data_IF_279185292093
#
_entry.id   IF_279185292093
#
_cell.length_a   1.000
_cell.length_b   1.000
_cell.length_c   1.000
_cell.angle_alpha   90.00
_cell.angle_beta   90.00
_cell.angle_gamma   90.00
#
_symmetry.space_group_name_H-M   'P 1'
#
loop_
_entity.id
_entity.type
_entity.pdbx_description
1 polymer ?
#
# COMPACT_ATOMS: atom_id res chain seq x y z
N UNK A 1 5.92 -1.95 -26.71
CA UNK A 1 5.94 -3.30 -26.22
C UNK A 1 7.04 -3.96 -25.70
N UNK A 2 8.33 -4.24 -26.39
CA UNK A 2 8.95 -5.04 -25.74
C UNK A 2 9.99 -4.45 -24.38
N UNK A 3 10.10 -3.25 -24.08
CA UNK A 3 10.84 -2.26 -22.49
C UNK A 3 9.97 -3.12 -21.55
N UNK A 4 7.92 -2.94 -21.37
CA UNK A 4 8.15 -3.25 -20.35
C UNK A 4 7.92 -4.88 -20.09
N UNK A 5 8.12 -5.86 -20.99
CA UNK A 5 8.25 -7.44 -20.49
C UNK A 5 10.15 -8.01 -19.64
N UNK A 6 10.76 -6.88 -19.49
CA UNK A 6 12.10 -6.70 -19.11
C UNK A 6 11.91 -6.18 -17.77
N UNK A 7 11.27 -5.33 -17.07
CA UNK A 7 11.02 -5.25 -15.84
C UNK A 7 10.31 -6.47 -15.11
N UNK A 8 9.21 -7.07 -15.67
CA UNK A 8 8.49 -8.20 -14.88
C UNK A 8 9.20 -9.83 -15.55
N UNK A 9 10.28 -10.21 -15.02
CA UNK A 9 10.26 -11.47 -14.98
C UNK A 9 9.20 -12.51 -14.88
N UNK A 10 9.08 -13.59 -15.81
CA UNK A 10 8.48 -14.92 -15.71
C UNK A 10 8.62 -15.26 -14.34
N UNK A 11 7.78 -15.43 -13.18
CA UNK A 11 7.83 -15.90 -12.14
C UNK A 11 6.72 -17.47 -12.14
N UNK A 12 7.52 -18.33 -12.54
CA UNK A 12 6.73 -19.57 -12.50
C UNK A 12 7.34 -20.43 -11.06
N UNK A 13 6.20 -20.97 -10.42
CA UNK A 13 6.60 -21.76 -8.97
C UNK A 13 7.14 -20.90 -8.09
N UNK A 14 6.23 -19.96 -7.36
CA UNK A 14 6.33 -19.19 -6.14
C UNK A 14 5.50 -20.04 -5.24
N UNK A 15 6.70 -20.50 -4.00
CA UNK A 15 6.35 -21.13 -3.15
C UNK A 15 6.37 -20.13 -1.87
N UNK A 16 5.93 -19.89 -1.08
CA UNK A 16 6.39 -19.04 0.32
C UNK A 16 6.22 -17.61 0.14
N UNK A 17 6.40 -16.82 0.91
CA UNK A 17 6.32 -15.47 1.19
C UNK A 17 6.19 -14.73 -0.38
N UNK A 18 4.74 -13.91 -0.32
CA UNK A 18 5.14 -12.58 -1.56
C UNK A 18 6.21 -11.94 -1.69
N UNK A 19 6.23 -11.07 -0.49
CA UNK A 19 7.74 -9.87 0.04
C UNK A 19 8.47 -10.94 1.18
N UNK A 20 9.53 -11.84 0.17
CA UNK A 20 10.86 -12.07 0.96
C UNK A 20 11.75 -11.12 0.90
N UNK A 21 11.62 -10.34 0.21
CA UNK A 21 12.88 -8.58 0.29
C UNK A 21 12.24 -7.89 1.77
N UNK A 22 11.56 -8.04 2.37
CA UNK A 22 10.91 -7.44 3.61
C UNK A 22 11.40 -8.10 4.98
N UNK A 23 12.42 -7.47 5.49
CA UNK A 23 13.74 -7.55 6.87
C UNK A 23 12.95 -6.38 7.56
N UNK A 24 12.33 -7.31 8.63
CA UNK A 24 12.28 -6.03 9.96
C UNK A 24 13.56 -4.64 9.93
N UNK A 25 14.71 -5.84 10.35
CA UNK A 25 16.14 -5.08 10.62
C UNK A 25 16.31 -3.59 9.53
N UNK A 26 15.97 -3.77 7.94
CA UNK A 26 15.98 -3.08 7.17
C UNK A 26 14.95 -1.74 7.12
N UNK A 27 13.71 -2.74 6.89
CA UNK A 27 12.35 -2.01 6.68
C UNK A 27 11.85 -1.27 7.52
N UNK A 28 11.74 -1.80 8.77
CA UNK A 28 11.33 -1.25 10.00
C UNK A 28 11.83 -0.27 10.69
N UNK A 29 11.47 1.01 11.12
CA UNK A 29 12.19 2.03 11.74
C UNK A 29 11.08 2.95 12.95
N UNK A 30 12.38 3.26 13.46
CA UNK A 30 11.44 4.11 14.77
C UNK A 30 10.85 5.37 14.14
N UNK A 31 9.63 5.87 14.73
CA UNK A 31 8.92 7.04 14.28
C UNK A 31 10.01 8.32 14.35
N UNK A 32 10.00 9.02 13.30
CA UNK A 32 10.17 10.34 13.36
C UNK A 32 9.50 11.60 12.95
N UNK A 33 10.12 12.86 13.15
CA UNK A 33 8.55 13.83 12.72
C UNK A 33 8.78 14.71 11.43
N UNK A 34 8.07 13.82 10.55
CA UNK A 34 8.31 14.18 9.03
C UNK A 34 8.09 14.99 8.66
N UNK A 35 9.09 15.80 8.15
CA UNK A 35 9.10 17.36 7.47
C UNK A 35 7.93 17.99 6.73
N UNK A 36 7.54 18.76 6.88
CA UNK A 36 6.38 19.54 6.18
C UNK A 36 6.07 19.60 4.94
N UNK A 37 7.74 19.91 4.21
CA UNK A 37 7.64 19.79 2.79
C UNK A 37 7.63 18.49 1.87
N UNK A 38 7.07 17.22 2.76
CA UNK A 38 7.32 16.05 2.12
C UNK A 38 5.35 15.91 1.63
N UNK A 39 5.36 15.60 0.54
CA UNK A 39 4.10 14.87 0.08
C UNK A 39 3.98 14.13 0.89
N UNK A 40 2.37 13.77 1.48
CA UNK A 40 1.49 12.65 2.20
C UNK A 40 0.70 12.11 1.58
N UNK A 41 0.27 11.23 1.28
CA UNK A 41 -0.43 10.54 0.55
C UNK A 41 -1.56 9.53 1.36
N UNK A 42 -2.76 9.25 1.61
CA UNK A 42 -3.76 8.34 2.34
C UNK A 42 -3.78 6.93 1.13
N UNK A 43 -4.44 6.16 1.83
CA UNK A 43 -4.63 4.74 1.05
C UNK A 43 -5.73 3.73 1.47
N UNK A 44 -6.38 3.43 0.90
CA UNK A 44 -7.36 2.91 1.74
C UNK A 44 -7.82 1.49 0.74
N UNK A 45 -8.07 0.25 1.60
CA UNK A 45 -8.57 -1.08 1.34
C UNK A 45 -9.97 -0.96 2.20
N UNK A 46 -11.07 -1.40 1.39
CA UNK A 46 -12.22 -1.26 1.96
C UNK A 46 -12.48 -2.95 2.89
N UNK A 47 -13.24 -2.85 3.98
CA UNK A 47 -13.81 -4.11 4.16
C UNK A 47 -14.77 -4.20 5.19
N UNK A 48 -16.01 -4.70 5.99
CA UNK A 48 -16.53 -4.73 6.73
C UNK A 48 -16.59 -6.03 7.94
N UNK A 49 -16.49 -7.18 7.03
CA UNK A 49 -16.16 -8.46 7.71
C UNK A 49 -14.64 -8.69 8.07
N UNK A 50 -14.05 -8.22 6.65
CA UNK A 50 -12.32 -8.02 6.23
C UNK A 50 -12.08 -6.63 7.16
N UNK A 51 -10.65 -6.77 7.30
CA UNK A 51 -10.65 -5.31 7.86
C UNK A 51 -10.40 -4.11 6.91
N UNK A 52 -10.92 -3.27 7.40
CA UNK A 52 -11.07 -1.53 6.54
C UNK A 52 -9.49 -1.24 7.03
N UNK A 53 -8.72 -1.26 5.73
CA UNK A 53 -7.31 -0.70 6.39
C UNK A 53 -7.27 0.74 5.22
N UNK A 54 -6.33 1.45 6.41
CA UNK A 54 -5.72 2.60 5.40
C UNK A 54 -4.27 2.89 6.12
N UNK A 55 -3.59 3.78 5.30
CA UNK A 55 -2.36 3.96 5.45
C UNK A 55 -2.38 4.99 5.28
N UNK A 56 -1.23 5.67 5.95
CA UNK A 56 -0.58 7.49 5.69
C UNK A 56 1.11 7.08 5.45
N UNK A 57 1.31 7.75 4.24
CA UNK A 57 2.73 7.67 3.67
C UNK A 57 2.88 9.24 3.08
N UNK A 58 3.85 8.96 3.77
CA UNK A 58 4.96 9.84 3.09
C UNK A 58 5.97 10.31 2.53
N UNK A 59 6.46 10.67 1.61
CA UNK A 59 7.62 10.48 0.53
C UNK A 59 8.77 11.87 0.53
N UNK A 60 9.88 10.90 0.75
CA UNK A 60 10.70 11.90 0.65
C UNK A 60 11.53 12.33 -0.88
N UNK A 61 11.25 13.39 -0.88
CA UNK A 61 11.31 13.84 -2.65
C UNK A 61 13.14 13.73 -2.95
N UNK A 62 13.86 13.82 -1.59
CA UNK A 62 15.24 13.21 -2.40
C UNK A 62 15.83 12.45 -2.62
N UNK A 63 15.34 11.52 -1.57
CA UNK A 63 15.64 9.84 -1.84
C UNK A 63 14.80 8.94 -2.68
N UNK A 64 13.69 9.56 -2.81
CA UNK A 64 12.15 8.81 -3.38
C UNK A 64 11.85 7.69 -2.52
N UNK A 65 11.98 7.53 -0.75
CA UNK A 65 11.63 6.94 -0.31
C UNK A 65 10.46 7.52 0.31
N UNK A 66 9.36 5.98 0.38
CA UNK A 66 8.01 5.83 0.79
C UNK A 66 7.83 5.66 2.40
N UNK A 67 7.75 6.29 3.12
CA UNK A 67 7.93 6.47 4.31
C UNK A 67 6.01 5.87 4.73
N UNK A 68 5.51 4.62 5.44
CA UNK A 68 4.83 4.51 5.84
C UNK A 68 4.40 4.66 7.24
N UNK A 69 4.09 5.90 7.99
CA UNK A 69 4.12 6.75 8.91
C UNK A 69 3.00 6.35 9.77
N UNK A 70 1.84 6.01 9.58
CA UNK A 70 0.68 5.23 10.38
C UNK A 70 -0.34 4.64 9.54
N UNK A 71 -0.99 4.25 10.58
CA UNK A 71 -2.07 2.93 10.63
C UNK A 71 -3.28 3.07 10.42
N UNK A 72 -4.14 2.61 10.01
CA UNK A 72 -5.88 2.24 10.81
C UNK A 72 -6.17 1.17 10.23
N UNK A 73 -6.99 0.45 11.04
CA UNK A 73 -7.32 -1.32 10.67
C UNK A 73 -8.41 -1.66 11.70
N UNK A 74 -9.57 -1.53 11.09
CA UNK A 74 -10.84 -2.03 11.93
C UNK A 74 -11.44 -2.91 11.17
N UNK A 75 -12.25 -4.11 12.47
CA UNK A 75 -13.03 -4.61 11.31
C UNK A 75 -14.59 -4.36 11.75
N UNK A 76 -16.02 -5.17 11.57
CA UNK A 76 -17.46 -4.51 11.46
C UNK A 76 -17.91 -3.11 12.04
N UNK A 77 -17.19 -2.49 11.58
CA UNK A 77 -17.58 -1.08 11.87
C UNK A 77 -18.04 -0.38 9.89
N UNK A 78 -18.96 0.24 9.80
CA UNK A 78 -19.20 0.72 8.86
C UNK A 78 -17.92 1.57 7.95
N UNK A 79 -18.18 2.05 6.74
CA UNK A 79 -17.73 2.81 6.19
C UNK A 79 -17.48 4.21 6.49
N UNK A 80 -18.11 5.01 6.89
CA UNK A 80 -18.51 6.28 7.29
C UNK A 80 -17.87 6.44 8.78
N UNK A 81 -18.51 5.33 9.28
CA UNK A 81 -17.39 5.18 11.01
C UNK A 81 -15.62 5.50 10.40
N UNK A 82 -15.18 4.28 9.98
CA UNK A 82 -14.15 4.02 9.46
C UNK A 82 -13.15 5.01 8.88
N UNK A 83 -14.17 5.77 7.73
CA UNK A 83 -13.64 7.24 7.80
C UNK A 83 -13.29 8.39 8.31
N UNK A 84 -14.33 8.85 9.03
CA UNK A 84 -14.43 9.54 10.74
C UNK A 84 -13.09 9.43 11.27
N UNK A 85 -12.65 8.05 11.68
CA UNK A 85 -11.53 7.22 12.38
C UNK A 85 -10.50 7.82 11.73
N UNK A 86 -10.27 7.37 10.51
CA UNK A 86 -8.81 8.00 9.38
C UNK A 86 -8.85 9.46 9.44
N UNK A 87 -9.68 9.94 9.35
CA UNK A 87 -9.61 11.83 9.37
C UNK A 87 -8.81 12.35 10.63
N UNK A 88 -9.67 11.21 11.95
CA UNK A 88 -9.40 11.83 13.13
C UNK A 88 -7.79 11.38 13.68
N UNK A 89 -7.49 10.21 12.78
CA UNK A 89 -6.04 9.64 13.21
C UNK A 89 -5.03 10.75 12.83
N UNK A 90 -5.09 10.48 11.59
CA UNK A 90 -4.53 11.09 10.38
C UNK A 90 -4.17 12.80 10.35
N UNK A 91 -5.08 13.12 11.06
CA UNK A 91 -5.15 14.74 11.54
C UNK A 91 -3.72 15.73 11.32
N UNK A 92 -2.87 15.04 11.98
CA UNK A 92 -1.73 15.65 12.17
C UNK A 92 -0.31 15.67 10.98
N UNK A 93 -0.86 14.55 10.10
CA UNK A 93 -0.25 14.66 8.51
C UNK A 93 -1.05 15.14 7.64
N UNK A 94 -2.40 16.10 8.10
CA UNK A 94 -2.45 16.91 7.07
C UNK A 94 -1.47 18.20 6.25
N UNK A 95 -1.83 18.50 5.25
CA UNK A 95 -2.59 18.10 4.36
C UNK A 95 -1.98 17.24 3.37
N UNK A 96 -2.97 16.25 2.94
CA UNK A 96 -2.90 15.29 1.74
C UNK A 96 -2.72 15.52 0.35
N UNK A 97 -1.64 15.20 0.08
CA UNK A 97 -1.92 15.32 -1.92
C UNK A 97 -3.15 14.87 -2.72
N UNK A 98 -3.25 13.27 -2.44
CA UNK A 98 -4.42 12.51 -2.92
C UNK A 98 -4.48 10.98 -1.68
N UNK A 99 -5.70 10.86 -1.77
CA UNK A 99 -6.17 9.64 -1.71
C UNK A 99 -6.28 8.77 -2.19
N UNK A 100 -5.84 7.77 -2.42
CA UNK A 100 -6.05 6.49 -3.23
C UNK A 100 -6.78 4.86 -2.65
N UNK A 101 -7.96 4.76 -3.18
CA UNK A 101 -8.90 3.60 -3.16
C UNK A 101 -8.80 2.62 -3.83
N UNK A 102 -9.29 1.10 -3.18
CA UNK A 102 -9.78 -0.03 -4.12
C UNK A 102 -10.45 0.83 -5.69
N UNK A 103 -10.03 0.25 -6.66
CA UNK A 103 -10.80 0.75 -7.54
C UNK A 103 -12.05 -0.02 -8.07
N UNK A 104 -12.74 -1.23 -7.61
CA UNK A 104 -13.77 -1.97 -7.35
C UNK A 104 -15.05 -1.17 -6.08
N UNK A 105 -14.37 -0.39 -5.67
CA UNK A 105 -15.41 -0.23 -3.97
C UNK A 105 -15.73 1.78 -4.11
N UNK A 106 -16.48 1.61 -5.35
CA UNK A 106 -17.43 3.29 -6.28
C UNK A 106 -18.41 3.64 -4.96
N UNK A 107 -18.84 2.48 -4.18
CA UNK A 107 -19.67 2.99 -3.19
C UNK A 107 -19.20 2.99 -2.04
N UNK A 108 -18.11 2.90 -1.53
CA UNK A 108 -17.21 3.15 -0.31
C UNK A 108 -16.38 4.17 -0.57
N UNK A 109 -15.92 4.36 -1.73
CA UNK A 109 -15.50 5.56 -2.37
C UNK A 109 -16.34 7.41 -2.23
N UNK A 110 -17.18 6.62 -2.33
CA UNK A 110 -18.38 7.66 -2.68
C UNK A 110 -19.38 8.51 -0.97
N UNK A 111 -18.93 7.47 -0.32
CA UNK A 111 -19.25 7.23 1.00
C UNK A 111 -17.92 8.10 1.42
N UNK A 112 -17.00 8.08 1.52
CA UNK A 112 -15.99 8.53 2.27
C UNK A 112 -15.77 10.09 1.48
N UNK A 113 -16.12 10.31 0.52
CA UNK A 113 -15.94 11.70 0.20
C UNK A 113 -17.26 12.42 0.56
N UNK A 114 -18.71 12.06 0.78
CA UNK A 114 -19.53 12.57 0.67
C UNK A 114 -19.69 12.93 2.19
N UNK A 115 -19.80 11.48 2.92
CA UNK A 115 -19.75 12.15 4.45
C UNK A 115 -18.40 11.93 5.40
N UNK A 116 -17.09 11.66 5.17
CA UNK A 116 -16.34 12.18 5.85
C UNK A 116 -15.26 12.94 5.43
N UNK A 117 -15.50 14.00 4.62
CA UNK A 117 -14.69 14.56 3.52
C UNK A 117 -13.33 14.51 3.17
N UNK A 118 -13.49 13.08 2.46
CA UNK A 118 -12.11 12.40 2.23
C UNK A 118 -12.26 12.12 0.51
N UNK A 119 -11.80 13.29 -0.11
CA UNK A 119 -11.86 13.40 -1.36
C UNK A 119 -10.87 12.49 -2.14
N UNK A 120 -11.30 11.17 -3.02
CA UNK A 120 -10.36 10.25 -3.17
C UNK A 120 -10.06 9.81 -4.93
N UNK A 121 -9.56 9.33 -4.96
CA UNK A 121 -9.32 8.51 -6.54
C UNK A 121 -9.42 7.29 -6.24
N UNK A 122 -9.60 6.13 -7.60
CA UNK A 122 -9.46 4.75 -7.64
C UNK A 122 -8.05 4.81 -8.21
N UNK A 123 -7.09 3.67 -7.07
CA UNK A 123 -5.89 3.07 -7.67
C UNK A 123 -6.04 2.26 -9.18
N UNK A 124 -5.05 2.46 -10.07
CA UNK A 124 -5.31 2.39 -11.62
C UNK A 124 -4.67 0.47 -11.59
N UNK A 125 -6.19 -0.04 -11.98
CA UNK A 125 -7.00 -1.45 -12.40
C UNK A 125 -5.42 -2.30 -13.44
N UNK A 126 -5.78 -1.35 -14.38
CA UNK A 126 -4.73 -2.06 -15.50
C UNK A 126 -3.45 -2.51 -15.39
N UNK A 127 -2.50 -2.35 -14.15
CA UNK A 127 -1.67 -2.27 -13.88
C UNK A 127 -1.49 -4.11 -13.67
N UNK A 128 -2.61 -4.33 -12.55
CA UNK A 128 -3.25 -6.08 -12.68
C UNK A 128 -2.23 -6.33 -11.25
N UNK A 129 -2.46 -7.48 -10.23
CA UNK A 129 -1.78 -7.57 -9.41
C UNK A 129 -0.74 -7.80 -9.16
N UNK A 130 -0.37 -9.04 -9.86
CA UNK A 130 1.25 -9.41 -9.83
C UNK A 130 2.15 -8.05 -10.37
N UNK A 131 1.90 -7.50 -11.09
CA UNK A 131 2.58 -6.25 -11.32
C UNK A 131 2.66 -5.13 -10.29
N UNK A 132 1.84 -4.81 -9.50
CA UNK A 132 1.60 -3.89 -8.10
C UNK A 132 2.08 -4.66 -7.34
N UNK A 133 2.47 -5.77 -7.07
CA UNK A 133 3.28 -6.70 -6.15
C UNK A 133 4.68 -6.56 -6.49
N UNK A 134 5.36 -6.59 -7.95
CA UNK A 134 6.41 -6.47 -8.17
C UNK A 134 7.36 -4.76 -7.71
N UNK A 135 6.33 -3.87 -8.51
CA UNK A 135 5.99 -2.30 -8.32
C UNK A 135 6.99 -1.98 -6.27
N UNK A 136 5.74 -2.97 -5.26
CA UNK A 136 5.73 -3.15 -4.12
C UNK A 136 7.56 -3.67 -3.88
N UNK A 137 8.22 -4.74 -4.41
CA UNK A 137 9.27 -5.21 -4.29
C UNK A 137 10.76 -4.21 -4.28
N UNK A 138 10.18 -4.09 -5.80
CA UNK A 138 11.20 -3.38 -6.16
C UNK A 138 11.55 -2.10 -5.37
N UNK A 139 10.77 -1.44 -4.59
CA UNK A 139 10.71 -0.37 -3.41
C UNK A 139 11.35 -1.20 -2.22
N UNK A 140 11.30 -2.79 -1.94
CA UNK A 140 12.08 -3.40 -0.90
C UNK A 140 13.18 -3.33 -0.95
N UNK A 141 13.73 -3.70 -2.24
CA UNK A 141 14.85 -4.36 -2.70
C UNK A 141 15.76 -3.46 -2.93
N UNK A 142 17.03 -3.46 -1.86
CA UNK A 142 17.98 -2.31 -2.04
C UNK A 142 18.63 -2.03 -3.39
N UNK A 143 18.87 -0.70 -3.47
CA UNK A 143 19.22 -0.12 -4.52
C UNK A 143 20.99 0.09 -4.74
N UNK A 144 21.25 0.57 -5.82
CA UNK A 144 22.65 0.35 -5.91
C UNK A 144 23.82 0.89 -4.72
N UNK A 145 23.25 1.78 -3.99
CA UNK A 145 23.66 2.25 -2.90
C UNK A 145 23.55 1.30 -1.47
N UNK A 146 22.62 -0.05 -1.82
CA UNK A 146 22.12 -0.79 -0.56
C UNK A 146 21.27 0.22 -0.03
N UNK A 147 20.32 0.67 -0.19
CA UNK A 147 19.49 1.50 0.50
C UNK A 147 17.80 0.91 -0.18
N UNK A 148 17.01 0.39 0.59
CA UNK A 148 15.56 0.05 0.46
C UNK A 148 14.91 1.67 -0.06
N UNK A 149 13.71 1.90 -0.87
CA UNK A 149 12.69 3.05 -1.28
C UNK A 149 11.49 2.61 -0.20
N UNK A 150 11.15 1.98 0.49
CA UNK A 150 10.19 1.65 1.38
C UNK A 150 10.61 1.28 2.97
N UNK A 151 9.82 2.03 3.92
CA UNK A 151 10.51 2.16 5.26
C UNK A 151 8.71 2.11 5.68
N UNK A 152 8.51 1.54 7.01
CA UNK A 152 7.72 1.25 7.88
C UNK A 152 7.95 1.86 9.27
N UNK A 153 6.74 2.37 9.98
CA UNK A 153 6.95 2.95 11.35
C UNK A 153 6.82 1.76 12.36
N UNK A 154 7.68 1.51 13.14
CA UNK A 154 7.68 0.79 13.95
C UNK A 154 6.02 0.52 14.74
N UNK A 155 5.48 1.27 14.76
CA UNK A 155 3.84 1.05 15.83
C UNK A 155 3.08 0.57 13.94
N UNK A 156 3.30 0.32 13.13
CA UNK A 156 2.61 -0.03 12.15
C UNK A 156 2.42 -1.63 12.16
N UNK A 157 2.10 -1.39 13.26
CA UNK A 157 2.06 -3.34 13.53
C UNK A 157 1.09 -4.23 12.91
N UNK A 158 0.21 -3.80 12.20
CA UNK A 158 -0.23 -4.30 11.30
C UNK A 158 0.32 -5.15 9.91
N UNK A 159 0.25 -3.95 9.65
CA UNK A 159 1.03 -3.94 8.05
C UNK A 159 2.36 -4.81 8.43
N UNK A 160 3.32 -4.38 9.23
CA UNK A 160 4.06 -5.21 9.68
C UNK A 160 4.00 -6.92 9.94
N UNK A 161 2.72 -7.09 10.49
CA UNK A 161 2.67 -8.71 10.20
C UNK A 161 2.26 -9.41 9.01
N UNK A 162 1.63 -8.02 8.43
CA UNK A 162 0.93 -8.98 6.79
C UNK A 162 2.14 -8.89 5.92
N UNK A 163 3.06 -8.18 6.00
CA UNK A 163 4.44 -8.40 5.46
C UNK A 163 4.76 -9.83 5.23
N UNK A 164 4.92 -10.59 7.03
CA UNK A 164 5.41 -11.41 7.17
C UNK A 164 4.75 -13.26 7.27
N UNK A 165 3.01 -12.72 7.03
CA UNK A 165 2.18 -13.86 6.52
C UNK A 165 1.69 -14.12 5.31
N UNK A 166 1.71 -12.89 4.19
CA UNK A 166 1.38 -12.79 3.18
C UNK A 166 2.45 -13.71 2.38
N UNK A 167 1.37 -14.91 1.38
CA UNK A 167 1.81 -15.74 1.17
C UNK A 167 1.56 -16.17 -0.36
N UNK A 168 2.20 -16.75 -1.49
CA UNK A 168 1.43 -17.62 -2.13
C UNK A 168 0.65 -18.66 -2.29
N UNK A 169 -0.55 -19.62 -2.72
CA UNK A 169 -0.86 -20.38 -3.05
C UNK A 169 -1.29 -20.99 -4.34
N UNK A 170 -1.55 -21.82 -4.36
CA UNK A 170 -2.15 -22.30 -5.79
C UNK A 170 -3.49 -22.55 -6.03
N UNK A 171 -4.03 -22.11 -7.08
CA UNK A 171 -5.48 -22.04 -7.30
C UNK A 171 -6.00 -23.54 -7.79
N UNK A 172 -7.36 -23.96 -7.80
CA UNK A 172 -7.49 -24.93 -7.87
C UNK A 172 -7.46 -25.60 -9.57
N UNK A 173 -6.69 -24.81 -10.00
CA UNK A 173 -5.99 -25.28 -11.72
C UNK A 173 -4.11 -25.31 -11.77
N UNK A 174 -4.05 -25.38 -10.20
CA UNK A 174 -2.58 -25.13 -10.03
C UNK A 174 -1.72 -23.72 -10.37
N UNK A 175 -2.12 -22.93 -10.75
CA UNK A 175 -1.53 -21.71 -10.95
C UNK A 175 -0.95 -20.70 -9.73
N UNK A 176 -0.56 -20.15 -9.69
CA UNK A 176 0.57 -19.21 -8.89
C UNK A 176 -0.77 -18.22 -8.65
N UNK A 177 -1.13 -17.69 -7.30
CA UNK A 177 -2.29 -16.77 -7.18
C UNK A 177 -1.77 -16.32 -5.29
N UNK A 178 -1.93 -14.90 -5.25
CA UNK A 178 -1.74 -15.21 -3.79
C UNK A 178 -2.91 -15.45 -2.96
N UNK A 179 -2.70 -16.01 -1.50
CA UNK A 179 -3.32 -16.10 -0.79
C UNK A 179 -4.28 -14.88 -0.01
N UNK A 180 -5.97 -15.16 -0.38
CA UNK A 180 -6.70 -13.83 -0.20
C UNK A 180 -6.56 -14.07 1.72
N UNK A 181 -5.66 -13.29 2.43
CA UNK A 181 -5.91 -13.69 3.49
C UNK A 181 -5.20 -12.83 4.60
N UNK A 182 -4.98 -11.80 5.55
CA UNK A 182 -4.19 -10.80 6.14
C UNK A 182 -3.46 -10.06 4.93
N UNK A 183 -4.21 -9.51 4.30
CA UNK A 183 -3.50 -8.61 3.24
C UNK A 183 -3.96 -7.33 2.92
N UNK A 184 -5.10 -6.95 3.48
CA UNK A 184 -5.62 -5.19 3.50
C UNK A 184 -4.94 -4.31 2.88
N UNK A 185 -3.69 -4.42 4.18
CA UNK A 185 -2.71 -3.47 3.94
C UNK A 185 -2.16 -3.58 3.04
N UNK A 186 -1.48 -4.13 2.79
CA UNK A 186 -0.48 -4.72 1.30
C UNK A 186 -1.70 -4.09 0.14
N UNK A 187 -2.69 -4.84 0.36
CA UNK A 187 -3.65 -4.14 -0.90
C UNK A 187 -3.88 -2.54 -1.10
N UNK A 188 -3.60 -1.95 -0.12
CA UNK A 188 -3.83 -0.48 0.34
C UNK A 188 -2.38 -0.06 -0.35
N UNK A 189 -1.40 -0.47 0.42
CA UNK A 189 0.09 -0.01 -0.01
C UNK A 189 0.23 -0.19 -1.73
N UNK A 190 -0.38 -1.45 -2.08
CA UNK A 190 -0.43 -1.54 -3.60
C UNK A 190 -1.15 -0.44 -4.31
N UNK A 191 -2.10 0.16 -4.15
CA UNK A 191 -3.21 0.95 -4.83
C UNK A 191 -2.20 2.49 -4.47
N UNK A 192 -1.34 2.52 -3.83
CA UNK A 192 -0.73 3.79 -3.58
C UNK A 192 0.64 3.66 -5.02
N UNK A 193 1.19 2.43 -4.63
CA UNK A 193 2.41 2.16 -5.11
C UNK A 193 2.31 2.21 -6.53
N UNK A 194 1.14 1.50 -7.28
CA UNK A 194 0.29 1.46 -8.61
C UNK A 194 0.30 3.36 -8.81
N UNK A 195 -0.28 4.31 -8.45
CA UNK A 195 -0.61 5.19 -8.60
C UNK A 195 0.11 6.18 -8.68
N UNK A 196 1.33 6.08 -7.45
CA UNK A 196 2.70 6.91 -7.62
C UNK A 196 3.58 6.56 -8.94
N UNK A 197 3.68 5.16 -9.08
CA UNK A 197 4.45 4.69 -10.34
C UNK A 197 3.23 5.18 -12.00
N UNK A 198 2.04 5.31 -11.48
CA UNK A 198 1.62 5.97 -13.16
C UNK A 198 2.15 7.34 -13.15
N UNK A 199 2.24 7.99 -11.92
CA UNK A 199 1.78 9.61 -12.12
C UNK A 199 3.65 9.88 -12.31
N UNK A 200 4.57 9.08 -12.17
CA UNK A 200 5.67 9.28 -12.36
C UNK A 200 6.38 9.40 -14.21
N UNK A 201 5.02 8.26 -14.88
CA UNK A 201 5.42 8.35 -16.20
C UNK A 201 4.65 9.16 -16.97
N UNK A 202 3.67 10.03 -16.38
CA UNK A 202 3.29 10.78 -17.16
C UNK A 202 4.22 12.55 -17.45
N UNK A 203 4.84 12.75 -16.41
CA UNK A 203 6.02 13.46 -16.54
C UNK A 203 7.07 13.58 -17.32
#
# INVERSE_FOLDING_TARGET
EAQSSRLFGDFTNQTGLVYPEFDRRTHVIEPFKIPDHWLRYRTIDFGVVNPFAALCVAVDPNDDILYVVDEYFQTEKTTIHNGHEVVRRFKDYEPFEHTFCDPESKDGRLLLARHCNIPNKPAPKHIGVINTINLVKSKLAPDAEGKPHLMVFSHCKNLIKEFRLYSWAKNSRGKDQVKKADDHGLDALRYLVAALYRMSRHL
#
